data_IF_196264773867
#
_entry.id   IF_196264773867
#
_cell.length_a   1.000
_cell.length_b   1.000
_cell.length_c   1.000
_cell.angle_alpha   90.00
_cell.angle_beta   90.00
_cell.angle_gamma   90.00
#
_symmetry.space_group_name_H-M   'P 1'
#
loop_
_entity.id
_entity.type
_entity.pdbx_description
1 polymer ?
#
# COMPACT_ATOMS: atom_id res chain seq x y z
N UNK A 1 -14.93 2.91 -2.42
CA UNK A 1 -13.68 3.15 -1.44
C UNK A 1 -12.70 2.87 -2.34
N UNK A 2 -11.67 3.62 -2.46
CA UNK A 2 -10.09 4.01 -2.95
C UNK A 2 -9.37 3.71 -2.17
N UNK A 3 -8.05 2.97 -1.91
CA UNK A 3 -7.06 3.15 -1.21
C UNK A 3 -6.12 3.50 -1.85
N UNK A 4 -5.40 4.54 -1.21
CA UNK A 4 -3.69 5.27 -2.09
C UNK A 4 -3.17 4.05 -1.46
N UNK A 5 -2.27 3.47 -2.33
CA UNK A 5 -1.02 2.89 -2.32
C UNK A 5 0.64 3.16 -2.39
N UNK A 6 0.97 3.20 -1.50
CA UNK A 6 3.00 3.99 -1.56
C UNK A 6 3.54 3.74 -0.97
N UNK A 7 5.17 3.36 -1.09
CA UNK A 7 6.03 3.27 -0.22
C UNK A 7 7.27 4.58 -0.01
N UNK A 8 7.90 5.12 1.04
CA UNK A 8 8.74 5.74 1.34
C UNK A 8 9.96 5.57 1.74
N UNK A 9 10.83 5.56 1.31
CA UNK A 9 12.18 5.42 1.79
C UNK A 9 12.42 6.55 2.85
N UNK A 10 12.71 6.29 4.06
CA UNK A 10 13.71 7.60 5.12
C UNK A 10 14.47 7.09 6.23
N UNK A 11 15.09 7.74 6.70
CA UNK A 11 15.76 7.23 7.87
C UNK A 11 14.91 6.69 8.85
N UNK A 12 14.44 5.76 9.16
CA UNK A 12 13.50 5.48 10.56
C UNK A 12 13.85 5.32 11.55
N UNK A 13 15.12 5.25 11.44
CA UNK A 13 16.26 4.78 12.73
C UNK A 13 17.06 5.66 13.50
N UNK A 14 17.07 6.72 12.36
CA UNK A 14 18.21 7.97 12.36
C UNK A 14 19.75 7.30 12.96
N UNK A 15 19.90 6.54 11.88
CA UNK A 15 20.94 5.62 11.57
C UNK A 15 22.17 5.66 10.75
N UNK A 16 21.29 6.81 9.93
CA UNK A 16 21.53 6.99 8.58
C UNK A 16 21.43 6.34 7.70
N UNK A 17 20.90 5.15 7.29
CA UNK A 17 20.20 4.35 6.84
C UNK A 17 18.65 4.58 6.44
N UNK A 18 18.35 4.23 5.43
CA UNK A 18 17.46 4.74 4.23
C UNK A 18 16.32 3.01 4.14
N UNK A 19 15.06 3.25 5.04
CA UNK A 19 14.54 2.12 4.87
C UNK A 19 12.98 2.21 4.39
N UNK A 20 12.63 1.35 4.03
CA UNK A 20 11.19 1.79 2.75
C UNK A 20 9.72 1.20 3.86
N UNK A 21 9.10 2.17 4.13
CA UNK A 21 7.63 2.16 4.49
C UNK A 21 6.90 2.19 3.60
N UNK A 22 5.70 0.82 3.71
CA UNK A 22 4.85 0.51 2.65
C UNK A 22 3.76 0.76 3.35
N UNK A 23 2.51 1.39 2.43
CA UNK A 23 1.27 1.56 3.37
C UNK A 23 0.08 1.65 2.25
N UNK A 24 -1.08 1.71 3.11
CA UNK A 24 -2.59 1.56 1.88
C UNK A 24 -2.91 2.57 3.36
N UNK A 25 -3.76 3.68 2.80
CA UNK A 25 -4.72 4.79 3.69
C UNK A 25 -5.55 4.84 2.48
N UNK A 26 -7.32 5.23 3.24
CA UNK A 26 -8.70 5.06 2.74
C UNK A 26 -8.18 6.67 2.04
N UNK A 27 -8.64 7.02 0.54
CA UNK A 27 -8.62 7.76 0.77
C UNK A 27 -10.04 8.70 1.16
N UNK A 28 -11.15 8.49 1.67
CA UNK A 28 -12.16 8.67 2.14
C UNK A 28 -11.99 9.33 3.69
N UNK A 29 -11.65 8.66 4.35
CA UNK A 29 -11.18 8.49 5.96
C UNK A 29 -10.23 8.97 6.34
N UNK A 30 -8.88 8.81 5.20
CA UNK A 30 -7.63 8.77 5.84
C UNK A 30 -7.01 7.78 6.69
N UNK A 31 -8.20 6.61 7.04
CA UNK A 31 -7.69 5.26 8.24
C UNK A 31 -6.31 4.59 7.07
N UNK A 32 -4.84 4.93 8.09
CA UNK A 32 -4.51 2.98 7.48
C UNK A 32 -4.74 2.05 7.65
N UNK A 33 -4.94 1.58 6.60
CA UNK A 33 -5.49 -0.11 6.53
C UNK A 33 -4.23 -1.00 6.65
N UNK A 34 -2.97 -0.59 6.40
CA UNK A 34 -1.35 -1.23 6.87
C UNK A 34 -0.58 -0.57 6.64
N UNK A 35 0.34 -0.89 7.25
CA UNK A 35 2.07 -0.64 7.52
C UNK A 35 2.85 -1.58 7.52
N UNK A 36 4.07 -1.70 6.30
CA UNK A 36 4.97 -2.54 6.78
C UNK A 36 6.72 -1.94 6.20
N UNK A 37 7.76 -2.30 6.62
CA UNK A 37 8.67 -1.90 6.56
C UNK A 37 9.48 -2.71 5.94
N UNK A 38 10.53 -2.74 4.91
CA UNK A 38 12.03 -3.64 4.39
C UNK A 38 12.54 -2.51 4.56
N UNK A 39 14.07 -3.07 3.87
CA UNK A 39 15.41 -2.74 3.60
C UNK A 39 15.34 -1.53 2.23
N UNK A 40 14.37 -2.10 1.44
CA UNK A 40 13.79 -1.54 0.27
C UNK A 40 12.42 -1.56 -0.56
N UNK A 41 12.07 -0.57 -1.20
CA UNK A 41 10.65 -0.84 -1.24
C UNK A 41 10.50 -2.26 -2.58
N UNK A 42 9.98 -2.95 -2.51
CA UNK A 42 9.34 -4.52 -2.82
C UNK A 42 8.42 -5.23 -2.80
N UNK A 43 7.88 -6.02 -3.76
CA UNK A 43 6.76 -7.06 -3.51
C UNK A 43 6.01 -7.09 -2.53
N UNK A 44 7.38 -7.83 -1.46
CA UNK A 44 7.02 -8.53 -0.24
C UNK A 44 5.94 -7.30 0.96
N UNK A 45 6.86 -5.78 0.42
CA UNK A 45 6.40 -4.97 1.59
C UNK A 45 4.63 -4.82 1.47
N UNK A 46 4.10 -4.78 0.07
CA UNK A 46 2.77 -4.57 -0.48
C UNK A 46 2.45 -5.57 -0.26
N UNK A 47 2.84 -6.60 -0.72
CA UNK A 47 1.50 -8.09 -0.23
C UNK A 47 1.64 -8.49 1.63
N UNK A 48 2.20 -7.73 2.12
CA UNK A 48 2.29 -7.90 3.70
C UNK A 48 1.05 -6.92 3.97
N UNK A 49 1.35 -5.27 3.49
CA UNK A 49 0.29 -4.45 3.62
C UNK A 49 -1.16 -5.00 3.07
N UNK A 50 -0.98 -5.52 1.81
CA UNK A 50 -2.32 -6.13 1.18
C UNK A 50 -3.02 -6.81 2.05
N UNK A 51 -2.17 -8.01 2.87
CA UNK A 51 -2.52 -9.08 3.79
C UNK A 51 -3.26 -8.79 4.99
N UNK A 52 -2.49 -7.61 5.43
CA UNK A 52 -3.05 -7.16 6.88
C UNK A 52 -4.38 -5.98 6.29
N UNK A 53 -4.28 -5.73 5.42
CA UNK A 53 -6.02 -4.86 4.54
C UNK A 53 -7.17 -5.85 4.54
N UNK A 54 -6.60 -7.06 3.93
CA UNK A 54 -7.88 -7.62 4.00
C UNK A 54 -8.32 -8.52 5.06
N UNK A 55 -7.17 -9.11 6.02
CA UNK A 55 -7.63 -9.23 7.24
C UNK A 55 -8.14 -8.55 8.28
N UNK A 56 -7.57 -7.06 8.15
CA UNK A 56 -8.69 -6.03 9.49
C UNK A 56 -9.84 -5.60 8.70
N UNK A 57 -9.75 -5.08 7.30
CA UNK A 57 -10.68 -4.63 6.60
C UNK A 57 -11.56 -5.14 5.69
N UNK A 58 -11.09 -5.95 4.81
CA UNK A 58 -11.82 -6.90 3.82
C UNK A 58 -10.86 -6.62 2.71
N UNK A 59 -12.36 -6.95 1.62
CA UNK A 59 -11.82 -6.69 0.48
C UNK A 59 -12.02 -5.06 -0.32
N UNK A 60 -10.57 -4.21 -0.69
CA UNK A 60 -11.06 -3.16 -1.24
C UNK A 60 -11.83 -3.14 -2.50
N UNK A 61 -12.74 -1.88 -2.51
CA UNK A 61 -13.15 -2.49 -4.18
C UNK A 61 -11.78 -1.60 -5.25
N UNK A 62 -10.82 -0.79 -4.76
CA UNK A 62 -9.81 -0.04 -5.81
C UNK A 62 -8.67 0.06 -4.80
N UNK A 63 -7.71 -0.02 -5.56
CA UNK A 63 -5.97 0.40 -5.22
C UNK A 63 -6.14 1.68 -6.18
N UNK A 64 -5.16 2.93 -5.94
CA UNK A 64 -4.35 3.81 -6.25
C UNK A 64 -2.75 3.92 -5.93
N UNK A 65 -2.55 3.00 -7.13
CA UNK A 65 -0.85 2.79 -6.25
C UNK A 65 -0.50 4.07 -7.71
N UNK A 66 1.27 4.05 -7.44
CA UNK A 66 1.84 5.10 -8.59
C UNK A 66 2.28 4.29 -10.22
N UNK A 67 2.72 4.46 -10.78
CA UNK A 67 3.03 3.67 -11.81
C UNK A 67 4.59 2.58 -11.71
N UNK A 68 4.98 2.27 -10.49
CA UNK A 68 6.16 1.59 -9.96
C UNK A 68 5.72 0.52 -10.47
N UNK A 69 6.99 -0.41 -10.92
CA UNK A 69 7.18 -1.58 -11.35
C UNK A 69 6.60 -2.48 -11.15
N UNK A 70 6.17 -2.87 -9.51
CA UNK A 70 5.72 -3.51 -8.91
C UNK A 70 4.51 -3.83 -9.30
N UNK A 71 3.67 -2.82 -9.38
CA UNK A 71 2.33 -2.56 -9.37
C UNK A 71 1.87 -2.80 -11.36
N UNK A 72 2.47 -2.16 -11.90
CA UNK A 72 2.46 -2.21 -13.30
C UNK A 72 4.03 -2.38 -14.01
N UNK A 73 3.52 -3.47 -15.59
CA UNK A 73 4.88 -3.71 -16.26
C UNK A 73 5.41 -2.36 -16.92
N UNK A 74 6.55 -2.62 -16.58
CA UNK A 74 7.27 -1.35 -17.74
C UNK A 74 6.82 -1.48 -19.02
N UNK A 75 6.29 -0.34 -19.40
CA UNK A 75 5.42 0.05 -20.76
C UNK A 75 7.49 -0.66 -22.10
N UNK A 76 7.13 -1.80 -22.50
CA UNK A 76 7.89 -2.03 -23.51
C UNK A 76 7.44 -1.42 -24.49
N UNK A 77 8.34 -1.10 -25.55
CA UNK A 77 8.54 -0.17 -26.56
C UNK A 77 7.86 -0.55 -28.01
N UNK A 78 7.20 -1.61 -27.33
CA UNK A 78 6.72 -3.05 -28.55
C UNK A 78 5.40 -3.42 -27.79
N UNK A 79 3.94 -2.98 -27.28
CA UNK A 79 3.01 -3.56 -26.54
C UNK A 79 1.70 -3.80 -27.61
N UNK A 80 2.36 -4.15 -29.69
CA UNK A 80 1.94 -4.57 -29.95
C UNK A 80 2.09 -6.24 -30.01
N UNK A 81 0.84 -7.03 -29.45
CA UNK A 81 0.66 -8.61 -28.86
C UNK A 81 0.03 -8.72 -30.12
N UNK A 82 0.44 -9.34 -30.88
CA UNK A 82 0.16 -9.57 -32.57
C UNK A 82 -1.27 -10.38 -31.92
N UNK A 83 -2.23 -11.05 -33.20
CA UNK A 83 -3.58 -12.09 -32.75
C UNK A 83 -3.20 -13.11 -32.62
N UNK A 84 -1.81 -13.53 -33.09
CA UNK A 84 -1.24 -14.92 -33.18
C UNK A 84 -0.38 -14.95 -31.91
N UNK A 85 -0.32 -14.51 -30.89
CA UNK A 85 0.64 -14.24 -29.38
C UNK A 85 -0.45 -14.14 -28.31
N UNK A 86 -1.98 -13.87 -28.99
CA UNK A 86 -3.13 -13.78 -28.13
C UNK A 86 -3.78 -15.38 -27.75
N UNK A 87 -3.75 -15.73 -29.59
CA UNK A 87 -4.19 -16.87 -29.54
C UNK A 87 -3.01 -17.96 -28.89
N UNK A 88 -1.85 -17.81 -28.75
CA UNK A 88 -1.03 -18.23 -27.68
C UNK A 88 -0.64 -18.41 -26.80
N UNK A 89 -1.63 -17.89 -26.12
CA UNK A 89 -2.01 -17.29 -24.56
C UNK A 89 -1.06 -16.22 -24.15
N UNK A 90 -0.10 -15.64 -25.28
CA UNK A 90 0.95 -14.19 -24.67
C UNK A 90 -0.18 -13.09 -24.12
N UNK A 91 -0.99 -13.52 -22.42
CA UNK A 91 -1.46 -12.13 -21.88
C UNK A 91 -0.33 -11.24 -21.47
N UNK A 92 -0.89 -9.55 -21.60
CA UNK A 92 -0.22 -8.45 -21.64
C UNK A 92 0.07 -8.71 -20.30
N UNK A 93 1.52 -8.45 -20.24
CA UNK A 93 2.39 -8.52 -18.77
C UNK A 93 1.65 -8.26 -17.84
N UNK A 94 1.24 -8.93 -16.50
CA UNK A 94 0.83 -8.55 -15.89
C UNK A 94 1.62 -8.94 -14.60
N UNK A 95 1.94 -7.70 -13.51
CA UNK A 95 2.77 -8.02 -12.18
C UNK A 95 2.63 -8.96 -11.73
N UNK A 96 2.86 -9.83 -10.35
CA UNK A 96 2.58 -10.55 -9.88
C UNK A 96 1.79 -10.41 -8.65
N UNK A 97 2.32 -8.68 -8.20
CA UNK A 97 0.96 -8.24 -7.39
C UNK A 97 -0.25 -8.32 -8.19
N UNK A 98 -0.14 -6.90 -9.46
CA UNK A 98 -1.25 -7.39 -10.41
C UNK A 98 -2.11 -8.54 -10.52
N UNK A 99 -1.29 -9.57 -10.67
CA UNK A 99 -2.63 -11.01 -10.46
C UNK A 99 -3.27 -11.43 -9.66
N UNK A 100 -2.63 -11.17 -8.44
CA UNK A 100 -3.32 -11.17 -7.02
C UNK A 100 -4.46 -10.17 -6.67
N UNK A 101 -4.39 -8.67 -7.39
CA UNK A 101 -5.53 -8.19 -7.04
C UNK A 101 -6.47 -8.08 -8.12
N UNK A 102 -6.01 -8.89 -9.18
CA UNK A 102 -7.13 -8.81 -9.96
C UNK A 102 -8.23 -10.41 -9.95
N UNK A 103 -7.02 -11.14 -9.36
CA UNK A 103 -8.08 -12.55 -8.60
C UNK A 103 -8.76 -12.11 -7.10
N UNK A 104 -8.62 -11.21 -6.66
CA UNK A 104 -9.26 -10.95 -5.67
C UNK A 104 -10.44 -9.76 -5.91
N UNK A 105 -10.61 -9.56 -7.53
CA UNK A 105 -11.73 -8.50 -8.12
C UNK A 105 -10.72 -7.04 -7.69
N UNK A 106 -10.37 -7.00 -6.91
CA UNK A 106 -9.71 -5.34 -6.90
C UNK A 106 -9.76 -4.74 -8.17
N UNK A 107 -10.08 -3.86 -8.33
CA UNK A 107 -9.84 -2.79 -9.66
C UNK A 107 -8.68 -1.83 -9.21
N UNK A 108 -7.52 -1.83 -10.15
CA UNK A 108 -6.12 -1.23 -10.07
C UNK A 108 -5.87 0.25 -10.79
N UNK A 109 -5.69 1.48 -10.37
CA UNK A 109 -5.97 2.66 -11.05
C UNK A 109 -4.76 3.28 -10.66
N UNK A 110 -3.78 2.96 -11.98
CA UNK A 110 -2.35 4.00 -12.15
C UNK A 110 -2.98 5.84 -11.58
N UNK A 111 -2.32 6.21 -10.35
CA UNK A 111 -2.43 7.77 -10.41
C UNK A 111 -1.55 8.39 -11.47
N UNK A 112 -2.73 9.24 -11.68
CA UNK A 112 -2.47 10.17 -12.72
C UNK A 112 -1.44 11.21 -12.55
N UNK A 113 -2.00 11.75 -11.55
CA UNK A 113 -1.14 13.20 -10.92
C UNK A 113 -0.61 12.87 -9.84
N UNK A 114 0.20 13.87 -9.52
CA UNK A 114 0.39 13.67 -7.64
C UNK A 114 -0.56 14.42 -6.74
N UNK A 115 -1.44 14.92 -7.27
CA UNK A 115 -2.59 15.55 -6.49
C UNK A 115 -3.37 14.51 -5.84
N UNK A 116 -3.10 13.65 -7.00
CA UNK A 116 -4.23 12.63 -6.63
C UNK A 116 -3.95 11.59 -5.30
N UNK A 117 -2.53 11.67 -5.27
CA UNK A 117 -2.07 10.71 -4.00
C UNK A 117 -1.98 11.84 -2.39
N UNK A 118 -2.26 13.20 -2.96
CA UNK A 118 -1.72 13.65 -1.02
C UNK A 118 -2.45 13.37 0.08
N UNK A 119 -3.10 12.22 0.11
CA UNK A 119 -3.25 11.83 1.62
C UNK A 119 -2.27 11.01 2.01
N UNK A 120 -1.53 10.47 0.75
CA UNK A 120 -0.78 9.06 1.24
C UNK A 120 0.81 10.17 1.37
N UNK A 121 0.64 11.12 0.79
CA UNK A 121 1.88 12.30 0.97
C UNK A 121 1.82 12.96 2.55
N UNK A 122 0.74 13.33 2.65
CA UNK A 122 0.83 13.60 3.90
C UNK A 122 0.63 13.26 5.27
N UNK A 123 0.37 11.48 4.68
CA UNK A 123 0.60 10.60 5.74
C UNK A 123 2.26 10.37 6.03
N UNK A 124 2.67 10.16 4.84
CA UNK A 124 4.39 9.62 5.21
C UNK A 124 5.31 11.52 5.90
N UNK A 125 4.44 12.53 5.27
CA UNK A 125 5.30 13.51 6.57
C UNK A 125 4.66 13.44 7.81
N UNK A 126 3.49 13.15 8.17
CA UNK A 126 3.26 12.42 10.10
C UNK A 126 4.05 12.16 9.96
N UNK A 127 4.35 10.73 9.52
CA UNK A 127 5.13 9.23 10.23
C UNK A 127 6.45 9.86 10.15
N UNK A 128 7.05 10.55 9.37
CA UNK A 128 8.39 10.93 9.35
C UNK A 128 8.93 12.01 10.48
N UNK A 129 7.56 12.78 10.77
CA UNK A 129 7.72 13.10 12.42
C UNK A 129 7.50 12.36 13.45
N UNK A 130 6.50 11.86 13.77
CA UNK A 130 6.11 11.13 14.69
C UNK A 130 6.82 9.54 15.14
N UNK A 131 6.78 9.01 14.06
CA UNK A 131 7.25 7.66 13.83
C UNK A 131 8.71 7.68 14.61
N UNK A 132 9.18 8.55 13.56
CA UNK A 132 11.42 8.11 14.15
C UNK A 132 11.23 8.65 15.97
N UNK A 133 10.41 9.75 16.40
CA UNK A 133 10.08 9.99 17.74
C UNK A 133 9.72 8.45 19.07
N UNK A 134 8.79 8.31 17.94
CA UNK A 134 8.20 6.79 18.46
C UNK A 134 8.73 5.78 18.89
N UNK A 135 10.32 5.48 17.57
CA UNK A 135 10.78 4.62 17.32
C UNK A 135 11.79 4.44 18.57
N UNK A 136 12.60 5.93 18.33
CA UNK A 136 13.41 6.44 19.40
C UNK A 136 13.03 6.26 21.10
N UNK A 137 11.52 6.58 21.05
CA UNK A 137 11.36 6.30 22.85
C UNK A 137 11.45 4.82 23.01
N UNK A 138 11.02 4.14 22.42
CA UNK A 138 10.77 2.75 22.57
C UNK A 138 11.99 1.89 22.46
N UNK A 139 12.94 2.41 21.59
CA UNK A 139 14.33 1.68 21.62
C UNK A 139 14.20 0.20 20.19
N UNK A 140 13.47 0.99 19.23
CA UNK A 140 13.41 0.16 18.06
C UNK A 140 14.34 1.05 16.88
N UNK A 141 15.17 -0.47 16.32
CA UNK A 141 16.40 -0.29 15.90
C UNK A 141 16.27 -0.73 14.70
N UNK A 142 15.41 -2.15 14.80
CA UNK A 142 15.52 -3.00 13.66
C UNK A 142 13.95 -3.21 12.79
N UNK A 143 14.56 -3.83 11.84
CA UNK A 143 13.03 -4.04 11.35
C UNK A 143 12.02 -4.82 11.56
N UNK A 144 12.23 -5.52 12.11
CA UNK A 144 11.71 -6.98 12.57
C UNK A 144 10.72 -5.93 13.72
N UNK A 145 11.24 -5.30 14.64
CA UNK A 145 10.96 -4.52 15.92
C UNK A 145 9.84 -3.33 15.69
N UNK A 146 9.86 -3.05 14.35
CA UNK A 146 9.59 -1.74 13.58
C UNK A 146 8.10 -2.62 13.39
N UNK A 147 8.24 -3.56 12.62
CA UNK A 147 6.71 -4.06 12.04
C UNK A 147 5.86 -4.83 13.47
N UNK A 148 6.34 -4.95 14.07
CA UNK A 148 5.82 -5.59 15.47
C UNK A 148 4.92 -4.53 16.13
N UNK A 149 5.83 -3.17 16.01
CA UNK A 149 5.21 -2.15 16.86
C UNK A 149 4.06 -1.42 15.61
N UNK A 150 4.25 -1.22 14.15
CA UNK A 150 3.64 -0.76 13.67
C UNK A 150 2.02 -1.63 13.69
N UNK A 151 1.56 -3.07 14.24
CA UNK A 151 0.54 -3.75 14.22
C UNK A 151 0.01 -2.66 15.28
N UNK A 152 0.29 -2.15 16.63
CA UNK A 152 -0.40 -1.92 17.25
C UNK A 152 -0.51 -0.07 17.11
N UNK A 153 0.07 0.26 16.75
CA UNK A 153 -0.02 1.98 15.97
C UNK A 153 -0.77 2.18 15.19
N UNK A 154 -1.10 1.61 14.10
CA UNK A 154 -1.84 1.68 13.18
C UNK A 154 -3.35 2.23 13.86
N UNK A 155 -3.77 1.11 15.02
CA UNK A 155 -4.73 1.23 15.58
C UNK A 155 -5.03 2.32 16.49
N UNK A 156 -3.77 3.10 16.87
CA UNK A 156 -3.40 4.15 17.91
C UNK A 156 -4.09 5.53 16.75
N UNK A 157 -3.05 5.82 15.58
CA UNK A 157 -3.54 5.99 14.14
C UNK A 157 -4.56 6.25 14.00
N UNK A 158 -5.35 5.82 13.63
CA UNK A 158 -6.59 5.33 13.29
C UNK A 158 -7.63 6.11 13.99
N UNK A 159 -7.93 5.57 15.28
CA UNK A 159 -8.42 6.22 16.71
C UNK A 159 -8.30 7.66 17.13
N UNK A 160 -7.00 8.50 16.54
CA UNK A 160 -6.93 9.16 16.72
C UNK A 160 -7.18 10.70 15.32
N UNK A 161 -6.51 10.17 14.38
CA UNK A 161 -6.59 10.86 13.02
C UNK A 161 -7.09 10.80 12.31
N UNK A 162 -8.16 9.88 12.11
CA UNK A 162 -9.49 9.26 11.09
C UNK A 162 -10.50 10.27 11.13
N UNK A 163 -11.31 10.56 9.96
CA UNK A 163 -12.66 11.31 10.05
C UNK A 163 -13.62 10.31 9.88
N UNK A 164 -14.89 10.55 10.31
CA UNK A 164 -15.88 9.89 10.10
C UNK A 164 -16.48 9.77 8.41
N UNK A 165 -16.48 8.77 7.63
CA UNK A 165 -16.83 8.67 6.29
C UNK A 165 -18.50 9.57 6.51
N UNK A 166 -18.26 10.53 5.34
CA UNK A 166 -19.46 10.66 5.08
C UNK A 166 -20.35 10.22 4.28
N UNK A 167 -20.48 8.99 4.10
CA UNK A 167 -21.36 7.83 3.56
C UNK A 167 -21.24 6.39 4.22
N UNK A 168 -21.67 6.05 4.66
CA UNK A 168 -22.30 4.89 5.85
C UNK A 168 -22.02 3.94 4.98
N UNK A 169 -22.20 3.62 3.44
CA UNK A 169 -21.98 2.33 2.94
C UNK A 169 -20.72 1.51 3.40
N UNK A 170 -20.65 0.52 3.74
CA UNK A 170 -18.89 -0.40 3.89
C UNK A 170 -18.85 -0.51 2.08
N UNK A 171 -17.71 -0.49 2.30
CA UNK A 171 -17.05 -0.10 1.03
C UNK A 171 -15.80 -1.12 0.78
N UNK A 172 -15.91 -1.94 1.91
CA UNK A 172 -14.77 -3.45 1.94
C UNK A 172 -15.77 -4.66 1.60
N UNK A 173 -15.53 -5.27 0.75
CA UNK A 173 -16.37 -6.89 0.77
C UNK A 173 -15.66 -7.57 1.31
N UNK A 174 -16.56 -8.52 1.85
CA UNK A 174 -15.98 -9.81 3.22
C UNK A 174 -15.52 -10.74 2.80
N UNK A 175 -14.32 -11.13 2.47
CA UNK A 175 -13.54 -12.46 2.55
C UNK A 175 -14.57 -13.61 2.48
N UNK A 176 -14.24 -14.69 1.78
CA UNK A 176 -15.21 -16.21 1.58
C UNK A 176 -14.54 -16.31 2.87
N UNK A 177 -15.36 -17.21 3.39
CA UNK A 177 -15.14 -18.09 4.83
C UNK A 177 -14.68 -19.13 4.26
N UNK A 178 -13.37 -19.36 4.23
CA UNK A 178 -12.86 -20.47 3.56
C UNK A 178 -13.31 -21.89 5.11
#
# INVERSE_FOLDING_TARGET
MMLQADGTPFDWFENGEKYSLHGFIDDATGKITGLYMCKNECLLGYLEVLRQTLENFGIPISLYPDKYSVFFPPKKVDDHITIEEQLNGRQKGITQFGRIVEELGIEMFPASSPQAKGRIERLWETLQSRLVTEFRINHITTIEQANEFLKGYINRYNSKFCVTANNSKRVFLKLPKI
#
